data_IF_201601274626
#
_entry.id   IF_201601274626
#
_cell.length_a   1.000
_cell.length_b   1.000
_cell.length_c   1.000
_cell.angle_alpha   90.00
_cell.angle_beta   90.00
_cell.angle_gamma   90.00
#
_symmetry.space_group_name_H-M   'P 1'
#
loop_
_entity.id
_entity.type
_entity.pdbx_description
1 polymer ?
#
# COMPACT_ATOMS: atom_id res chain seq x y z
N UNK A 1 14.56 34.79 -6.62
CA UNK A 1 13.71 33.46 -5.54
C UNK A 1 12.48 33.38 -5.62
N UNK A 2 11.57 34.19 -5.46
CA UNK A 2 10.31 34.01 -5.21
C UNK A 2 9.05 34.16 -6.62
N UNK A 3 10.36 34.65 -7.72
CA UNK A 3 9.69 34.59 -9.26
C UNK A 3 9.83 33.23 -9.70
N UNK A 4 10.75 32.13 -9.02
CA UNK A 4 11.02 31.11 -9.69
C UNK A 4 9.99 30.01 -8.86
N UNK A 5 9.84 30.65 -7.85
CA UNK A 5 8.86 29.60 -6.23
C UNK A 5 7.67 29.43 -7.42
N UNK A 6 7.40 30.75 -7.85
CA UNK A 6 5.91 30.96 -8.24
C UNK A 6 5.79 30.06 -9.63
N UNK A 7 7.17 30.11 -10.65
CA UNK A 7 6.92 29.46 -12.11
C UNK A 7 6.90 28.26 -11.49
N UNK A 8 8.18 27.62 -10.94
CA UNK A 8 7.58 26.38 -10.34
C UNK A 8 6.13 25.73 -9.90
N UNK A 9 5.64 26.41 -9.24
CA UNK A 9 4.19 26.18 -8.71
C UNK A 9 2.82 26.26 -9.57
N UNK A 10 3.56 27.05 -10.49
CA UNK A 10 2.77 27.29 -12.05
C UNK A 10 2.40 26.11 -12.47
N UNK A 11 3.89 25.41 -13.18
CA UNK A 11 4.33 24.37 -13.70
C UNK A 11 3.66 23.27 -13.19
N UNK A 12 3.78 23.22 -11.92
CA UNK A 12 2.70 22.03 -11.14
C UNK A 12 1.32 21.65 -11.02
N UNK A 13 0.83 23.42 -11.30
CA UNK A 13 -0.53 23.17 -11.17
C UNK A 13 -1.09 23.41 -12.27
N UNK A 14 -0.15 23.39 -13.89
CA UNK A 14 -0.22 23.25 -15.10
C UNK A 14 -0.18 21.83 -15.91
N UNK A 15 0.53 20.76 -14.85
CA UNK A 15 0.23 19.43 -15.00
C UNK A 15 -1.26 18.55 -14.63
N UNK A 16 -2.05 19.65 -13.64
CA UNK A 16 -3.35 19.15 -13.10
C UNK A 16 -4.04 19.38 -14.03
N UNK A 17 -3.88 19.64 -15.36
CA UNK A 17 -5.20 20.27 -16.01
C UNK A 17 -4.80 19.53 -17.01
N UNK A 18 -4.07 17.82 -17.74
CA UNK A 18 -4.10 17.23 -18.60
C UNK A 18 -5.70 16.21 -18.40
N UNK A 19 -6.14 15.87 -19.54
CA UNK A 19 -7.39 15.22 -19.76
C UNK A 19 -7.05 13.73 -19.71
N UNK A 20 -6.10 12.83 -19.14
CA UNK A 20 -6.18 11.87 -18.90
C UNK A 20 -6.13 10.97 -17.79
N UNK A 21 -7.28 11.18 -17.28
CA UNK A 21 -6.94 11.17 -15.67
C UNK A 21 -7.79 9.16 -15.66
N UNK A 22 -6.87 8.44 -15.31
CA UNK A 22 -7.44 6.91 -15.12
C UNK A 22 -7.71 6.98 -13.23
N UNK A 23 -8.94 7.13 -13.13
CA UNK A 23 -9.06 7.04 -11.77
C UNK A 23 -9.02 5.82 -11.62
N UNK A 24 -8.69 5.49 -10.38
CA UNK A 24 -8.17 4.27 -9.75
C UNK A 24 -6.85 3.56 -10.14
N UNK A 25 -5.91 4.37 -10.62
CA UNK A 25 -4.53 3.81 -11.19
C UNK A 25 -3.66 3.33 -9.97
N UNK A 26 -3.50 2.39 -9.85
CA UNK A 26 -2.24 1.47 -9.46
C UNK A 26 -2.78 1.43 -7.42
N UNK A 27 -4.30 0.80 -7.77
CA UNK A 27 -5.05 0.82 -6.52
C UNK A 27 -4.54 -0.27 -5.79
N UNK A 28 -3.76 -1.61 -6.31
CA UNK A 28 -3.15 -2.43 -5.32
C UNK A 28 -1.99 -2.03 -3.89
N UNK A 29 -1.72 -1.16 -4.63
CA UNK A 29 -0.59 -0.31 -3.92
C UNK A 29 -1.32 0.75 -2.41
N UNK A 30 -2.95 0.81 -2.80
CA UNK A 30 -3.93 1.18 -1.78
C UNK A 30 -4.19 0.51 -0.73
N UNK A 31 -3.90 -0.96 -0.77
CA UNK A 31 -4.85 -2.03 0.47
C UNK A 31 -4.34 -1.97 1.65
N UNK A 32 -2.75 -0.94 1.89
CA UNK A 32 -1.89 -1.21 2.73
C UNK A 32 -0.94 -2.99 3.09
N UNK A 33 -0.24 -3.03 3.81
CA UNK A 33 0.69 -3.63 4.50
C UNK A 33 1.05 -4.06 5.31
N UNK A 34 1.79 -5.71 6.01
CA UNK A 34 1.78 -5.85 7.17
C UNK A 34 0.40 -5.93 8.02
N UNK A 35 0.31 -6.78 8.73
CA UNK A 35 -0.97 -7.45 9.47
C UNK A 35 -1.17 -5.85 10.43
N UNK A 36 0.18 -5.65 11.47
CA UNK A 36 -0.25 -4.69 12.12
C UNK A 36 -0.62 -3.53 11.34
N UNK A 37 0.02 -3.00 10.45
CA UNK A 37 -1.19 -1.82 10.10
C UNK A 37 -2.54 -2.01 9.62
N UNK A 38 -2.94 -3.38 8.82
CA UNK A 38 -4.26 -3.67 8.42
C UNK A 38 -4.99 -4.17 9.67
N UNK A 39 -4.57 -4.66 10.70
CA UNK A 39 -5.21 -4.89 12.06
C UNK A 39 -6.13 -3.09 12.18
N UNK A 40 -4.42 -1.89 12.54
CA UNK A 40 -4.88 -0.71 12.19
C UNK A 40 -5.64 0.24 11.36
N UNK A 41 -6.48 -0.60 10.68
CA UNK A 41 -7.44 0.01 9.63
C UNK A 41 -6.44 1.20 8.91
N UNK A 42 -5.03 1.20 8.72
CA UNK A 42 -3.93 1.64 7.57
C UNK A 42 -3.48 3.04 8.70
N UNK A 43 -3.88 3.25 9.53
CA UNK A 43 -3.44 4.04 10.67
C UNK A 43 -2.30 4.52 10.62
N UNK A 44 -1.49 4.48 10.03
CA UNK A 44 0.49 3.78 10.40
C UNK A 44 0.84 5.14 9.73
N UNK A 45 0.54 6.08 8.82
CA UNK A 45 1.40 7.82 8.42
C UNK A 45 1.85 8.43 9.16
N UNK A 46 1.97 8.03 10.82
CA UNK A 46 2.59 9.12 11.85
C UNK A 46 3.55 7.84 12.94
N UNK A 47 3.06 6.87 12.58
CA UNK A 47 3.66 5.96 13.79
C UNK A 47 4.34 4.74 13.30
N UNK A 48 4.28 4.97 12.07
CA UNK A 48 5.56 3.48 11.27
C UNK A 48 6.59 3.90 11.68
N UNK A 49 7.30 2.88 12.46
CA UNK A 49 8.94 3.21 12.95
C UNK A 49 9.87 1.59 12.53
N UNK A 50 9.17 1.14 11.54
CA UNK A 50 10.25 -0.21 11.21
C UNK A 50 10.35 -0.13 9.29
N UNK A 51 10.71 -1.19 8.91
CA UNK A 51 11.14 -1.66 7.86
C UNK A 51 9.98 -1.44 6.75
N UNK A 52 9.23 -1.26 7.58
CA UNK A 52 7.55 -0.90 6.69
C UNK A 52 6.76 0.36 6.57
N UNK A 53 7.72 0.80 7.23
CA UNK A 53 7.65 2.35 6.56
C UNK A 53 7.97 2.62 5.30
N UNK A 54 8.99 2.20 4.77
CA UNK A 54 9.34 2.14 3.38
C UNK A 54 8.03 2.70 2.73
N UNK A 55 7.05 1.48 2.94
CA UNK A 55 5.44 1.60 2.56
C UNK A 55 4.56 3.10 3.21
N UNK A 56 4.72 3.32 4.21
CA UNK A 56 3.34 3.91 4.89
C UNK A 56 3.87 5.15 5.17
N UNK A 57 4.93 5.82 5.79
CA UNK A 57 5.55 7.01 5.51
C UNK A 57 7.53 6.60 5.52
N UNK A 58 8.23 7.26 4.09
CA UNK A 58 9.39 6.82 4.48
C UNK A 58 10.20 7.69 5.92
N UNK A 59 9.84 8.23 6.03
CA UNK A 59 10.36 9.28 7.04
C UNK A 59 10.80 8.27 8.45
N UNK A 60 9.89 7.26 8.86
CA UNK A 60 9.87 6.54 9.91
C UNK A 60 10.48 5.11 9.69
N UNK A 61 11.50 5.20 8.67
CA UNK A 61 12.67 4.25 8.69
C UNK A 61 14.02 4.78 9.61
N UNK A 62 14.08 6.01 9.31
CA UNK A 62 15.17 6.50 10.48
C UNK A 62 15.10 5.93 11.81
N UNK A 63 13.70 5.62 12.31
CA UNK A 63 12.90 5.18 13.90
C UNK A 63 13.23 3.89 13.99
N UNK A 64 14.04 2.92 12.68
CA UNK A 64 14.04 1.67 13.30
C UNK A 64 15.01 1.52 14.19
N UNK A 65 13.84 0.88 15.50
CA UNK A 65 15.22 0.53 16.78
C UNK A 65 16.15 -0.46 16.59
N UNK A 66 16.66 -1.08 15.45
CA UNK A 66 17.36 -2.33 15.04
C UNK A 66 18.03 -1.75 13.63
N UNK A 67 19.40 -1.89 13.65
CA UNK A 67 20.40 -1.89 12.58
C UNK A 67 20.00 -2.57 11.64
N UNK A 68 19.44 -3.91 11.39
CA UNK A 68 19.27 -4.48 10.29
C UNK A 68 17.68 -5.26 10.71
N UNK A 69 16.69 -5.06 9.29
CA UNK A 69 15.58 -5.39 9.52
C UNK A 69 14.82 -6.21 8.51
N UNK A 70 14.28 -7.44 8.45
CA UNK A 70 13.16 -7.89 7.19
C UNK A 70 12.15 -8.16 7.84
N UNK A 71 10.89 -7.69 7.04
CA UNK A 71 9.47 -8.15 7.10
C UNK A 71 8.90 -8.47 5.80
N UNK A 72 8.48 -9.51 6.09
CA UNK A 72 7.23 -10.54 5.29
C UNK A 72 5.96 -10.53 5.36
N UNK A 73 5.32 -10.45 4.99
CA UNK A 73 3.49 -10.92 4.45
C UNK A 73 3.18 -11.27 3.49
N UNK A 74 2.16 -12.14 3.54
CA UNK A 74 1.15 -12.70 2.95
C UNK A 74 -0.21 -12.59 3.27
N UNK A 75 -1.20 -12.55 2.39
CA UNK A 75 -2.39 -12.15 2.56
C UNK A 75 -2.74 -12.73 1.36
N UNK A 76 -4.65 -13.36 1.91
CA UNK A 76 -5.21 -13.87 0.90
C UNK A 76 -6.24 -13.31 0.66
N UNK A 77 -7.04 -12.58 -0.48
CA UNK A 77 -8.10 -11.87 -0.65
C UNK A 77 -9.12 -12.87 -1.40
N UNK A 78 -10.57 -12.37 -1.28
CA UNK A 78 -11.98 -12.86 -1.96
C UNK A 78 -11.37 -13.85 -2.44
N UNK A 79 -11.47 -14.75 -0.80
CA UNK A 79 -11.73 -15.96 -0.11
C UNK A 79 -10.70 -17.08 -1.31
N UNK A 80 -8.96 -16.43 -1.39
CA UNK A 80 -7.94 -16.90 -1.68
C UNK A 80 -7.60 -16.28 -3.29
N UNK A 81 -8.55 -16.06 -4.32
CA UNK A 81 -8.60 -15.83 -5.75
C UNK A 81 -6.90 -14.83 -5.73
N UNK A 82 -7.21 -13.78 -4.62
CA UNK A 82 -6.38 -12.85 -5.17
C UNK A 82 -5.40 -13.38 -4.43
N UNK A 83 -3.79 -12.99 -4.44
CA UNK A 83 -2.84 -13.36 -3.07
C UNK A 83 -1.98 -11.69 -2.99
N UNK A 84 -1.35 -11.21 -1.86
CA UNK A 84 -0.82 -9.83 -2.13
C UNK A 84 0.31 -10.52 -1.20
N UNK A 85 0.85 -10.55 -1.53
CA UNK A 85 2.80 -10.51 -1.09
C UNK A 85 3.61 -9.16 -0.71
N UNK A 86 4.52 -9.23 0.23
CA UNK A 86 5.15 -8.01 1.03
C UNK A 86 6.68 -8.60 1.37
N UNK A 87 7.87 -8.13 0.63
CA UNK A 87 8.88 -8.26 1.59
C UNK A 87 9.52 -7.11 1.51
N UNK A 88 10.18 -6.46 2.65
CA UNK A 88 10.97 -5.84 2.65
C UNK A 88 12.27 -5.75 3.25
N UNK A 89 13.29 -5.26 3.36
CA UNK A 89 14.56 -5.54 4.10
C UNK A 89 15.06 -4.08 4.42
N UNK A 90 15.50 -3.29 5.41
CA UNK A 90 15.61 -2.13 6.25
C UNK A 90 17.06 -2.23 6.71
N UNK A 91 17.89 -1.01 6.66
CA UNK A 91 19.69 -0.85 7.23
C UNK A 91 18.89 0.68 7.09
N UNK A 92 20.03 0.70 8.86
CA UNK A 92 20.33 1.74 9.26
C UNK A 92 21.88 2.30 9.02
N UNK A 93 22.50 3.22 8.15
CA UNK A 93 23.36 3.19 7.66
C UNK A 93 23.88 4.62 9.20
N UNK A 94 23.50 5.03 9.58
CA UNK A 94 23.93 5.52 10.84
C UNK A 94 22.79 5.94 11.41
N UNK A 95 22.57 6.71 12.90
CA UNK A 95 22.21 7.01 14.02
C UNK A 95 20.88 7.79 13.18
N UNK A 96 21.11 8.02 12.39
CA UNK A 96 19.92 9.70 11.56
C UNK A 96 19.48 9.15 10.24
N UNK A 97 19.96 8.45 9.29
CA UNK A 97 19.65 7.73 8.34
C UNK A 97 19.77 6.06 8.25
N UNK A 98 18.66 5.78 7.13
CA UNK A 98 18.53 4.60 6.66
C UNK A 98 17.77 4.30 5.08
N UNK A 99 17.56 3.21 4.72
CA UNK A 99 17.61 2.37 3.78
C UNK A 99 16.81 1.76 3.93
N UNK A 100 15.73 1.27 2.68
CA UNK A 100 15.03 -0.24 2.74
C UNK A 100 15.02 -0.38 1.21
N UNK A 101 14.65 -1.63 0.58
CA UNK A 101 13.97 -2.22 -0.57
C UNK A 101 12.99 -2.81 -0.28
N UNK A 102 11.70 -2.36 -0.89
CA UNK A 102 10.73 -3.31 -0.23
C UNK A 102 10.34 -3.94 -2.41
N UNK A 103 9.24 -5.10 -1.89
CA UNK A 103 9.01 -5.36 -2.67
C UNK A 103 7.00 -6.00 -2.63
N UNK A 104 6.57 -5.66 -3.54
CA UNK A 104 5.02 -5.48 -3.35
C UNK A 104 4.76 -6.37 -4.16
N UNK A 105 3.96 -7.25 -4.19
CA UNK A 105 2.66 -8.35 -5.29
C UNK A 105 1.70 -8.05 -5.06
N UNK A 106 0.91 -8.09 -6.18
CA UNK A 106 -0.41 -8.64 -5.50
C UNK A 106 -0.77 -9.05 -7.48
N UNK A 107 -1.12 -10.56 -7.37
CA UNK A 107 -1.77 -11.41 -8.23
C UNK A 107 -2.77 -12.42 -8.19
N UNK A 108 -3.45 -12.18 -9.30
CA UNK A 108 -4.12 -13.54 -9.48
C UNK A 108 -4.02 -14.11 -11.00
N UNK A 109 -4.27 -15.59 -10.34
CA UNK A 109 -3.54 -16.83 -10.62
C UNK A 109 -5.07 -17.68 -11.20
N UNK A 110 -4.52 -18.49 -12.46
CA UNK A 110 -5.87 -19.26 -12.88
C UNK A 110 -7.21 -18.52 -13.41
N UNK A 111 -6.99 -17.69 -14.44
CA UNK A 111 -8.03 -16.67 -14.85
C UNK A 111 -8.47 -17.44 -16.14
N UNK A 112 -9.51 -17.85 -16.04
CA UNK A 112 -9.68 -18.75 -17.52
C UNK A 112 -10.17 -17.52 -18.87
N UNK A 113 -9.44 -17.73 -19.77
CA UNK A 113 -9.55 -17.34 -21.07
C UNK A 113 -10.37 -18.12 -21.82
N UNK A 114 -11.08 -17.52 -22.46
CA UNK A 114 -12.30 -17.83 -23.10
C UNK A 114 -12.41 -17.37 -24.62
N UNK A 115 -11.23 -16.55 -25.01
CA UNK A 115 -11.37 -15.83 -26.20
C UNK A 115 -11.49 -16.77 -27.71
N UNK A 116 -11.25 -18.24 -27.62
CA UNK A 116 -11.24 -19.31 -28.56
C UNK A 116 -12.44 -20.39 -28.15
N UNK A 117 -13.18 -19.78 -27.15
CA UNK A 117 -14.50 -20.95 -26.63
C UNK A 117 -15.24 -21.10 -28.01
N UNK A 118 -15.65 -19.85 -28.87
CA UNK A 118 -16.35 -20.49 -30.01
C UNK A 118 -15.40 -20.17 -31.09
N UNK A 119 -15.97 -21.75 -31.84
CA UNK A 119 -15.18 -21.32 -33.42
C UNK A 119 -15.99 -20.80 -34.27
N UNK A 120 -15.12 -20.99 -35.55
CA UNK A 120 -15.57 -20.15 -36.65
C UNK A 120 -17.15 -20.82 -36.95
N UNK A 121 -17.65 -22.34 -36.87
CA UNK A 121 -18.88 -22.39 -37.04
C UNK A 121 -20.27 -22.07 -35.90
N UNK A 122 -20.13 -21.29 -35.21
CA UNK A 122 -20.52 -20.90 -33.87
C UNK A 122 -20.52 -22.26 -32.73
N UNK A 123 -19.97 -23.14 -32.94
CA UNK A 123 -20.18 -24.36 -31.74
C UNK A 123 -18.79 -23.90 -30.51
N UNK A 124 -19.69 -24.00 -29.18
CA UNK A 124 -18.71 -23.94 -27.90
C UNK A 124 -18.02 -25.11 -27.47
N UNK A 125 -17.04 -25.01 -27.38
CA UNK A 125 -15.81 -25.73 -27.25
C UNK A 125 -14.69 -25.30 -26.12
N UNK A 126 -15.39 -26.51 -24.88
CA UNK A 126 -14.77 -26.31 -23.90
C UNK A 126 -13.24 -26.07 -23.21
N UNK A 127 -12.56 -27.87 -24.38
CA UNK A 127 -11.59 -27.93 -24.13
C UNK A 127 -10.46 -26.97 -24.98
N UNK A 128 -10.73 -25.59 -25.49
CA UNK A 128 -9.79 -24.42 -25.64
C UNK A 128 -9.94 -23.84 -24.56
N UNK A 129 -10.44 -24.01 -23.63
CA UNK A 129 -10.58 -22.64 -22.30
C UNK A 129 -8.89 -23.05 -22.18
N UNK A 130 -8.18 -21.49 -22.22
CA UNK A 130 -6.98 -21.77 -21.79
C UNK A 130 -6.99 -21.27 -20.31
N UNK A 131 -5.55 -21.03 -19.38
CA UNK A 131 -5.75 -20.03 -18.31
C UNK A 131 -4.47 -18.90 -18.11
N UNK A 132 -4.64 -18.15 -17.93
CA UNK A 132 -3.44 -17.25 -17.74
C UNK A 132 -3.63 -16.33 -16.12
N UNK A 133 -2.24 -15.70 -16.02
CA UNK A 133 -2.24 -15.41 -14.33
C UNK A 133 -2.35 -13.41 -14.59
N UNK A 134 -2.49 -12.45 -13.85
CA UNK A 134 -2.69 -11.08 -14.05
C UNK A 134 -1.72 -11.27 -12.81
N UNK A 135 -0.81 -10.02 -12.15
CA UNK A 135 0.24 -9.73 -11.60
C UNK A 135 0.68 -8.39 -11.49
N UNK A 136 0.22 -7.70 -10.39
CA UNK A 136 1.00 -6.52 -10.36
C UNK A 136 2.24 -6.09 -9.30
N UNK A 137 3.20 -5.42 -9.83
CA UNK A 137 4.40 -5.63 -8.96
C UNK A 137 4.73 -4.35 -8.55
N UNK A 138 5.56 -4.21 -7.71
CA UNK A 138 6.00 -3.24 -7.16
C UNK A 138 7.34 -3.05 -6.46
N UNK A 139 8.65 -2.26 -6.45
CA UNK A 139 10.18 -2.06 -6.03
C UNK A 139 10.13 -0.92 -5.50
N UNK A 140 10.06 -0.73 -4.56
CA UNK A 140 10.45 0.61 -3.71
C UNK A 140 12.28 0.90 -3.05
N UNK A 141 12.91 1.63 -3.50
CA UNK A 141 14.13 2.11 -3.12
C UNK A 141 13.56 3.41 -2.07
N UNK A 142 14.08 3.06 -0.48
CA UNK A 142 13.26 4.01 0.45
C UNK A 142 14.82 4.62 0.77
N UNK A 143 14.74 5.82 1.00
CA UNK A 143 15.89 6.57 2.02
C UNK A 143 15.24 7.55 3.00
N UNK A 144 15.16 7.65 4.02
CA UNK A 144 15.03 8.47 5.20
C UNK A 144 15.72 9.13 5.87
N UNK A 145 15.80 9.99 6.82
CA UNK A 145 16.73 10.77 7.46
C UNK A 145 16.20 11.66 8.81
N UNK A 146 16.78 11.69 9.62
CA UNK A 146 16.62 12.38 11.06
C UNK A 146 17.05 13.56 10.91
N UNK A 147 16.58 14.71 10.75
CA UNK A 147 16.72 16.28 10.78
C UNK A 147 17.69 16.80 12.22
N UNK A 148 18.27 17.11 12.34
CA UNK A 148 19.32 17.14 13.41
C UNK A 148 18.50 18.45 13.77
N UNK A 149 18.46 19.64 13.24
CA UNK A 149 18.04 21.26 13.97
C UNK A 149 16.55 20.96 14.27
N UNK A 150 16.13 19.94 14.20
CA UNK A 150 14.62 19.96 14.96
C UNK A 150 14.62 18.72 15.41
N UNK A 151 14.46 19.09 16.82
CA UNK A 151 14.63 17.39 17.54
C UNK A 151 12.96 16.90 17.08
N UNK A 152 12.99 15.72 16.54
CA UNK A 152 11.76 14.67 16.18
C UNK A 152 11.79 14.64 14.88
N UNK A 153 11.67 15.21 13.84
CA UNK A 153 11.56 15.51 12.71
C UNK A 153 12.86 14.57 11.79
N UNK A 154 11.65 13.81 11.14
CA UNK A 154 12.13 13.29 10.03
C UNK A 154 11.30 13.12 8.44
N UNK A 155 12.16 13.01 7.57
CA UNK A 155 11.89 13.24 6.32
C UNK A 155 12.62 12.13 5.92
N UNK A 156 12.02 11.24 4.16
CA UNK A 156 12.21 10.88 3.68
C UNK A 156 11.73 10.57 2.21
N UNK A 157 12.28 9.86 1.53
CA UNK A 157 11.88 9.71 -0.03
C UNK A 157 11.55 7.96 -0.73
N UNK A 158 10.93 7.84 -0.86
CA UNK A 158 10.88 7.30 -2.47
C UNK A 158 10.56 6.96 -4.19
N UNK A 159 12.21 6.31 -4.08
CA UNK A 159 11.84 5.62 -5.85
C UNK A 159 11.36 4.80 -6.00
N UNK A 160 9.95 4.47 -6.66
CA UNK A 160 9.23 3.48 -7.34
C UNK A 160 9.18 2.72 -8.58
N UNK A 161 9.09 1.61 -9.01
CA UNK A 161 9.23 1.22 -10.17
C UNK A 161 8.34 0.16 -10.39
N UNK A 162 7.37 0.52 -11.36
CA UNK A 162 5.77 -0.63 -11.08
C UNK A 162 6.07 -1.41 -12.67
N UNK A 163 5.25 -2.64 -12.49
CA UNK A 163 5.39 -3.71 -13.49
C UNK A 163 4.36 -4.15 -13.45
N UNK A 164 3.28 -4.26 -14.20
CA UNK A 164 2.26 -5.16 -14.16
C UNK A 164 2.27 -5.79 -15.46
N UNK A 165 1.66 -6.58 -15.50
CA UNK A 165 1.18 -8.40 -16.42
C UNK A 165 -0.08 -8.60 -16.38
N UNK A 166 -0.12 -9.06 -17.21
CA UNK A 166 -2.04 -9.56 -17.92
C UNK A 166 -1.82 -10.67 -18.67
N UNK A 167 -1.27 -11.65 -18.51
CA UNK A 167 -0.75 -12.78 -18.83
C UNK A 167 0.02 -12.36 -20.34
N UNK A 168 -0.16 -13.18 -21.33
CA UNK A 168 0.33 -12.59 -22.40
C UNK A 168 -0.24 -11.52 -23.76
N UNK A 169 -1.18 -10.67 -23.04
CA UNK A 169 -2.32 -9.52 -23.38
C UNK A 169 -1.22 -8.33 -23.24
N UNK A 170 -1.27 -8.05 -21.86
CA UNK A 170 -0.43 -6.72 -22.17
C UNK A 170 0.73 -6.64 -20.96
N UNK A 171 1.63 -5.56 -20.97
CA UNK A 171 2.62 -5.43 -19.80
C UNK A 171 2.62 -3.83 -19.78
N UNK A 172 2.43 -3.16 -18.68
CA UNK A 172 3.15 -1.83 -18.15
C UNK A 172 4.41 -1.90 -17.45
N UNK A 173 5.02 -0.46 -18.00
CA UNK A 173 6.14 -0.09 -16.65
C UNK A 173 5.71 1.11 -16.30
N UNK A 174 6.01 1.76 -14.74
CA UNK A 174 5.22 2.66 -13.78
C UNK A 174 6.74 3.17 -13.75
N UNK A 175 7.04 4.15 -13.21
CA UNK A 175 7.69 4.87 -12.32
C UNK A 175 6.99 6.30 -11.55
N UNK A 176 7.22 6.23 -10.07
CA UNK A 176 7.07 7.39 -9.34
C UNK A 176 7.48 7.24 -8.11
N UNK A 177 8.08 8.80 -7.35
CA UNK A 177 8.38 9.41 -6.68
C UNK A 177 6.99 9.75 -5.29
N UNK A 178 7.92 9.32 -3.86
CA UNK A 178 6.74 9.55 -2.87
C UNK A 178 7.86 10.05 -2.13
N UNK A 179 7.25 11.02 -0.83
CA UNK A 179 8.20 12.50 0.05
C UNK A 179 7.18 12.18 1.29
N UNK A 180 8.13 11.68 2.04
CA UNK A 180 7.38 11.47 3.38
C UNK A 180 7.94 12.62 4.48
N UNK A 181 7.08 12.58 5.46
CA UNK A 181 7.55 13.56 6.45
C UNK A 181 6.72 12.91 7.92
N UNK A 182 7.69 12.60 9.10
CA UNK A 182 7.37 12.24 10.31
C UNK A 182 7.55 13.36 12.03
N UNK A 183 6.84 13.78 12.86
CA UNK A 183 7.10 14.85 13.44
C UNK A 183 6.97 13.75 14.65
N UNK A 184 7.87 13.54 16.06
CA UNK A 184 7.86 13.03 17.31
C UNK A 184 8.20 13.39 18.39
N UNK A 185 7.72 13.64 19.44
CA UNK A 185 8.13 14.53 20.87
C UNK A 185 6.71 14.43 21.98
N UNK A 186 7.75 13.58 22.64
CA UNK A 186 6.66 13.29 24.05
C UNK A 186 5.78 12.83 23.81
N UNK A 187 5.25 11.66 23.21
CA UNK A 187 4.56 10.79 22.72
C UNK A 187 3.55 11.61 21.77
N UNK A 188 3.47 12.51 21.61
CA UNK A 188 2.37 13.13 20.30
C UNK A 188 3.44 12.44 18.73
N UNK A 189 3.01 11.90 18.08
CA UNK A 189 3.11 11.74 16.57
C UNK A 189 2.49 12.41 15.81
N UNK A 190 3.04 12.83 14.61
CA UNK A 190 2.45 13.33 13.27
C UNK A 190 3.53 12.98 12.22
N UNK A 191 2.33 12.66 11.43
CA UNK A 191 2.87 12.45 9.83
C UNK A 191 2.06 13.21 8.54
N UNK A 192 3.04 13.42 7.35
CA UNK A 192 2.31 13.17 6.14
C UNK A 192 3.57 12.90 5.12
N UNK A 193 2.38 12.13 4.11
CA UNK A 193 2.61 11.42 2.99
C UNK A 193 2.53 11.97 1.75
N UNK A 194 2.89 12.56 0.86
CA UNK A 194 2.62 12.67 -0.02
C UNK A 194 3.30 11.51 -1.48
N UNK A 195 2.30 10.33 -1.57
CA UNK A 195 2.31 9.27 -2.35
C UNK A 195 1.98 9.79 -3.72
N UNK A 196 2.71 9.54 -4.45
CA UNK A 196 2.78 9.60 -6.11
C UNK A 196 2.60 11.06 -6.42
N UNK A 197 3.78 11.74 -5.26
CA UNK A 197 4.16 13.42 -5.48
C UNK A 197 4.55 14.19 -6.96
N UNK A 198 4.91 12.82 -7.89
CA UNK A 198 5.43 13.06 -9.54
C UNK A 198 4.57 13.24 -9.99
N UNK A 199 3.12 12.12 -9.72
CA UNK A 199 2.20 11.55 -10.53
C UNK A 199 3.05 10.43 -11.14
N UNK A 200 2.80 8.80 -10.52
CA UNK A 200 3.19 7.59 -11.01
C UNK A 200 2.59 7.64 -12.62
N UNK A 201 3.37 7.33 -13.60
CA UNK A 201 2.82 6.80 -14.85
C UNK A 201 3.20 5.42 -15.17
N UNK A 202 1.97 4.86 -15.70
CA UNK A 202 2.47 3.68 -16.34
C UNK A 202 2.16 3.30 -17.87
N UNK A 203 3.31 3.24 -18.37
CA UNK A 203 2.72 3.04 -19.93
C UNK A 203 3.03 1.82 -20.07
N UNK A 204 1.96 1.31 -20.94
CA UNK A 204 0.81 0.29 -21.41
C UNK A 204 1.60 -0.04 -22.69
N UNK A 205 1.81 -1.27 -22.95
CA UNK A 205 1.97 -2.52 -24.21
C UNK A 205 0.91 -3.46 -24.58
N UNK A 206 0.53 -3.38 -25.05
CA UNK A 206 -0.98 -4.84 -25.69
C UNK A 206 -0.10 -5.43 -27.02
N UNK A 207 -0.09 -6.31 -26.49
CA UNK A 207 0.20 -7.76 -27.23
C UNK A 207 -0.74 -8.95 -27.73
N UNK A 208 -1.69 -7.83 -28.45
CA UNK A 208 -3.19 -8.61 -28.69
C UNK A 208 -2.56 -9.65 -30.64
N UNK A 209 -3.48 -10.77 -30.17
CA UNK A 209 -2.98 -11.50 -31.87
C UNK A 209 -4.21 -11.38 -32.42
N UNK A 210 -4.21 -11.71 -34.23
CA UNK A 210 -5.27 -11.18 -34.86
C UNK A 210 -6.95 -12.15 -34.38
N UNK A 211 -6.47 -13.30 -33.78
CA UNK A 211 -7.84 -13.95 -33.21
C UNK A 211 -8.59 -13.43 -32.28
N UNK A 212 -7.52 -12.76 -31.20
CA UNK A 212 -8.16 -12.05 -30.23
C UNK A 212 -9.18 -10.30 -30.85
N UNK A 213 -8.20 -9.47 -31.33
CA UNK A 213 -8.77 -8.44 -32.28
C UNK A 213 -9.83 -9.00 -32.84
N UNK A 214 -10.14 -10.10 -33.38
CA UNK A 214 -11.39 -10.46 -34.29
C UNK A 214 -12.58 -10.85 -33.25
N UNK A 215 -12.27 -11.20 -32.04
CA UNK A 215 -13.27 -11.27 -31.00
C UNK A 215 -13.64 -10.26 -30.21
N UNK A 216 -13.07 -9.29 -29.99
CA UNK A 216 -13.10 -7.67 -29.82
C UNK A 216 -14.12 -7.34 -30.51
N UNK A 217 -13.72 -7.38 -32.05
CA UNK A 217 -14.53 -6.10 -33.21
C UNK A 217 -15.78 -7.26 -33.17
N UNK A 218 -16.01 -8.36 -33.05
CA UNK A 218 -16.98 -9.49 -33.08
C UNK A 218 -17.88 -8.97 -32.00
N UNK A 219 -17.93 -8.75 -30.38
CA UNK A 219 -18.51 -8.01 -29.66
C UNK A 219 -18.49 -7.33 -29.35
N UNK A 220 -17.93 -5.70 -30.25
CA UNK A 220 -18.35 -4.87 -30.36
C UNK A 220 -17.59 -3.75 -29.05
N UNK A 221 -16.49 -5.15 -28.63
CA UNK A 221 -15.75 -4.31 -27.51
C UNK A 221 -14.42 -3.29 -28.45
N UNK A 222 -14.01 -2.19 -27.84
CA UNK A 222 -12.93 -1.39 -28.12
C UNK A 222 -11.21 -2.22 -27.87
N UNK A 223 -10.59 -2.30 -29.30
CA UNK A 223 -9.25 -3.07 -29.03
C UNK A 223 -8.40 -1.63 -28.38
N UNK A 224 -8.16 -2.47 -26.94
CA UNK A 224 -6.83 -1.69 -26.36
C UNK A 224 -5.70 -1.27 -27.23
N UNK A 225 -5.71 0.21 -27.28
CA UNK A 225 -4.28 0.52 -27.81
C UNK A 225 -3.19 0.90 -26.75
N UNK A 226 -1.80 1.33 -26.94
CA UNK A 226 -0.60 1.41 -25.59
C UNK A 226 -1.44 2.36 -25.57
N UNK A 227 -1.09 2.84 -24.37
CA UNK A 227 -1.71 3.73 -23.69
C UNK A 227 -0.74 4.38 -22.56
N UNK A 228 -0.11 5.69 -22.04
CA UNK A 228 -0.02 5.83 -20.52
C UNK A 228 -0.96 6.44 -19.49
N UNK A 229 -1.39 5.45 -18.79
CA UNK A 229 -2.22 5.93 -17.37
C UNK A 229 -1.53 6.45 -16.46
N UNK A 230 -2.11 7.38 -15.87
CA UNK A 230 -1.27 8.33 -15.11
C UNK A 230 -2.38 8.31 -12.90
N UNK A 231 -1.64 8.07 -12.82
CA UNK A 231 -2.03 8.10 -11.07
C UNK A 231 -1.57 9.47 -10.29
N UNK A 232 -2.67 10.31 -9.65
CA UNK A 232 -2.46 11.48 -9.20
C UNK A 232 -1.68 11.26 -7.69
N UNK A 233 -1.12 12.48 -7.49
CA UNK A 233 -0.64 12.40 -6.12
C UNK A 233 -2.04 12.57 -5.24
N UNK A 234 -1.33 11.67 -3.93
CA UNK A 234 -2.52 11.66 -2.79
C UNK A 234 -1.65 12.29 -1.84
N UNK A 235 -2.48 12.72 -0.73
CA UNK A 235 -1.84 13.47 0.37
C UNK A 235 -2.37 12.55 1.77
N UNK A 236 -1.77 11.75 2.23
CA UNK A 236 -1.90 10.73 3.51
C UNK A 236 -1.58 11.85 4.75
N UNK A 237 -2.26 11.91 5.72
CA UNK A 237 -1.68 12.72 6.78
C UNK A 237 -2.46 11.94 7.78
N UNK A 238 -1.76 12.01 9.12
CA UNK A 238 -1.79 11.39 10.34
C UNK A 238 -1.21 11.43 11.76
N UNK A 239 -2.11 11.69 12.73
CA UNK A 239 -2.01 11.90 14.21
C UNK A 239 -1.95 10.95 15.15
N UNK A 240 -0.67 11.01 15.87
CA UNK A 240 -1.19 9.68 17.15
C UNK A 240 -0.85 10.36 18.51
N UNK A 241 -1.44 9.76 19.47
CA UNK A 241 -0.40 9.53 20.75
C UNK A 241 -0.18 8.60 21.40
N UNK A 242 0.86 8.39 21.94
CA UNK A 242 1.32 6.77 22.84
C UNK A 242 1.47 7.35 24.14
N UNK A 243 0.97 6.41 24.53
CA UNK A 243 0.62 6.52 26.19
C UNK A 243 1.36 5.84 27.09
N UNK A 244 2.36 5.91 27.90
CA UNK A 244 2.67 4.77 28.72
C UNK A 244 1.93 4.87 30.38
N UNK A 245 1.89 3.58 30.49
CA UNK A 245 0.89 3.96 31.79
C UNK A 245 1.77 2.99 32.96
N UNK A 246 2.89 2.62 32.94
CA UNK A 246 3.69 1.96 32.95
C UNK A 246 3.73 0.29 33.65
N UNK A 247 4.47 -0.32 34.10
CA UNK A 247 4.38 -1.99 34.68
C UNK A 247 4.38 -2.77 33.16
N UNK A 248 4.95 -1.62 32.23
CA UNK A 248 5.11 -2.35 31.18
C UNK A 248 3.57 -2.32 29.92
N UNK A 249 2.99 -1.86 30.59
CA UNK A 249 1.64 -1.15 29.78
C UNK A 249 1.29 -0.37 28.92
N UNK A 250 1.38 -0.23 27.28
CA UNK A 250 1.47 0.94 26.95
C UNK A 250 0.41 0.94 25.63
N UNK A 251 -0.36 1.85 25.48
CA UNK A 251 -0.91 2.47 24.47
C UNK A 251 -1.03 3.34 23.22
N UNK A 252 -1.29 3.13 21.70
CA UNK A 252 -0.86 3.91 20.78
C UNK A 252 -1.97 4.20 20.20
N UNK A 253 -3.04 5.66 20.01
CA UNK A 253 -4.06 5.64 19.31
C UNK A 253 -3.52 6.18 17.97
N UNK A 254 -4.03 5.98 16.94
CA UNK A 254 -3.60 6.96 15.68
C UNK A 254 -4.79 7.15 15.02
N UNK A 255 -4.97 8.02 14.09
CA UNK A 255 -6.01 8.76 13.35
C UNK A 255 -5.07 8.93 11.92
N UNK A 256 -6.06 8.28 10.86
CA UNK A 256 -5.02 8.65 9.16
C UNK A 256 -6.08 9.38 8.67
N UNK A 257 -5.46 10.01 7.93
CA UNK A 257 -6.92 10.48 6.27
C UNK A 257 -6.06 10.54 5.70
N UNK A 258 -6.89 10.22 4.18
CA UNK A 258 -6.36 10.25 2.80
C UNK A 258 -6.97 10.63 2.18
N UNK A 259 -5.92 11.92 1.17
CA UNK A 259 -6.65 12.78 0.75
C UNK A 259 -7.03 13.02 -0.71
N UNK A 260 -7.19 12.56 -1.65
CA UNK A 260 -7.56 12.23 -2.81
C UNK A 260 -8.14 13.22 -3.94
N UNK A 261 -6.81 13.68 -4.91
CA UNK A 261 -7.81 15.10 -5.97
C UNK A 261 -7.80 14.64 -7.49
N UNK A 262 -8.68 13.42 -7.42
CA UNK A 262 -8.93 12.84 -8.45
C UNK A 262 -10.70 12.67 -9.10
N UNK A 263 -11.32 13.43 -8.49
CA UNK A 263 -12.82 13.53 -8.82
C UNK A 263 -13.80 12.85 -7.54
N UNK A 264 -14.46 12.44 -7.03
CA UNK A 264 -15.08 11.73 -6.64
C UNK A 264 -15.15 10.22 -6.12
N UNK A 265 -14.64 10.10 -5.11
CA UNK A 265 -14.44 8.76 -4.84
C UNK A 265 -15.67 8.21 -3.75
N UNK A 266 -15.46 6.95 -3.41
CA UNK A 266 -16.62 6.38 -3.06
C UNK A 266 -16.25 6.39 -1.31
N UNK A 267 -15.94 7.40 -0.97
CA UNK A 267 -15.41 7.53 0.59
C UNK A 267 -16.22 8.52 1.67
N UNK A 268 -16.38 8.62 2.75
CA UNK A 268 -16.90 9.48 3.44
C UNK A 268 -17.29 10.48 3.36
N UNK A 269 -16.45 11.33 3.10
CA UNK A 269 -16.51 12.76 2.47
C UNK A 269 -16.27 12.70 0.75
N UNK A 270 -16.74 13.10 -0.01
CA UNK A 270 -16.51 13.02 -1.53
C UNK A 270 -16.85 14.57 -2.22
N UNK A 271 -16.48 15.07 -2.50
CA UNK A 271 -16.27 16.19 -3.94
C UNK A 271 -15.87 16.25 -5.39
N UNK A 272 -16.19 16.78 -6.01
CA UNK A 272 -15.25 16.81 -7.45
C UNK A 272 -13.67 17.41 -7.06
N UNK A 273 -13.59 18.08 -6.30
CA UNK A 273 -12.40 18.88 -6.16
C UNK A 273 -11.52 17.81 -4.89
N UNK A 274 -11.93 17.15 -3.92
CA UNK A 274 -11.58 15.98 -2.63
C UNK A 274 -11.72 15.66 -2.52
N UNK A 275 -11.75 13.85 -1.99
CA UNK A 275 -12.38 13.21 -1.61
C UNK A 275 -11.39 12.63 0.13
N UNK A 276 -12.03 12.67 1.03
CA UNK A 276 -11.19 12.19 2.22
C UNK A 276 -11.67 10.61 2.58
N UNK A 277 -11.07 10.13 3.01
CA UNK A 277 -10.65 8.39 4.24
C UNK A 277 -10.01 8.61 4.84
N UNK A 278 -11.22 8.84 6.41
CA UNK A 278 -10.67 8.66 7.55
C UNK A 278 -10.29 6.84 7.65
N UNK A 279 -9.37 7.34 8.98
CA UNK A 279 -8.78 5.71 9.52
C UNK A 279 -8.28 5.74 10.51
N UNK A 280 -8.97 4.74 11.72
CA UNK A 280 -8.55 4.74 13.24
C UNK A 280 -7.93 3.67 13.60
N UNK A 281 -7.00 3.75 14.54
CA UNK A 281 -6.28 2.33 14.78
C UNK A 281 -5.85 2.54 16.42
N UNK A 282 -6.38 1.61 16.92
CA UNK A 282 -5.33 2.04 18.04
C UNK A 282 -4.67 0.18 18.53
N UNK A 283 -3.57 0.49 19.29
CA UNK A 283 -2.49 -0.68 19.60
C UNK A 283 -2.21 -0.64 21.00
N UNK A 284 -2.41 -1.72 22.09
CA UNK A 284 -2.46 -2.05 23.40
C UNK A 284 -1.12 -3.32 23.40
N UNK A 285 -0.29 -2.32 23.58
CA UNK A 285 0.81 -3.23 24.15
C UNK A 285 1.53 -3.76 26.00
N UNK A 286 1.90 -4.74 25.52
CA UNK A 286 3.13 -5.34 27.03
C UNK A 286 4.11 -5.40 26.88
N UNK A 287 4.81 -5.28 27.48
CA UNK A 287 6.36 -5.52 27.73
C UNK A 287 7.16 -5.50 26.44
N UNK A 288 6.75 -4.92 25.43
CA UNK A 288 6.98 -5.33 23.72
C UNK A 288 6.67 -6.72 23.95
N UNK A 289 5.87 -7.53 24.16
CA UNK A 289 6.35 -9.11 24.29
C UNK A 289 4.82 -9.23 23.19
N UNK A 290 3.94 -8.51 24.23
CA UNK A 290 2.24 -8.60 23.35
C UNK A 290 1.83 -7.35 22.76
N UNK A 291 1.36 -7.63 21.62
CA UNK A 291 0.09 -6.78 21.04
C UNK A 291 -1.13 -6.80 20.60
N UNK A 292 -1.89 -6.08 21.32
CA UNK A 292 -3.48 -6.13 20.91
C UNK A 292 -3.94 -5.03 20.13
N UNK A 293 -4.39 -5.32 18.80
CA UNK A 293 -4.94 -3.92 18.04
C UNK A 293 -6.14 -4.42 17.15
N UNK A 294 -6.67 -3.23 17.62
CA UNK A 294 -7.84 -2.89 16.70
C UNK A 294 -7.78 -1.58 15.68
N UNK A 295 -8.71 -1.32 14.73
CA UNK A 295 -9.21 -0.43 13.66
C UNK A 295 -10.03 -0.39 12.83
N UNK A 296 -10.54 0.57 12.58
CA UNK A 296 -11.87 0.81 11.55
C UNK A 296 -11.98 2.01 10.44
N UNK A 297 -12.28 1.73 9.57
CA UNK A 297 -11.86 2.79 8.42
C UNK A 297 -12.32 2.03 7.24
N UNK A 298 -12.26 2.62 6.10
CA UNK A 298 -12.87 2.31 4.74
C UNK A 298 -14.55 2.35 4.60
N UNK A 299 -15.15 3.80 4.84
CA UNK A 299 -16.19 4.02 5.48
C UNK A 299 -16.85 4.07 3.33
N UNK A 300 -17.27 3.30 2.99
CA UNK A 300 -18.05 3.51 1.90
C UNK A 300 -19.33 3.54 1.71
N UNK A 301 -19.85 4.18 0.75
CA UNK A 301 -21.67 3.88 0.59
C UNK A 301 -21.97 3.28 -0.73
N UNK A 302 -23.04 2.00 -0.27
CA UNK A 302 -22.93 1.13 -0.79
C UNK A 302 -24.41 1.13 -1.20
N UNK A 303 -24.82 0.66 -2.67
CA UNK A 303 -26.36 0.98 -2.89
C UNK A 303 -27.20 -0.72 -2.56
N UNK A 304 -28.00 -0.99 -1.82
CA UNK A 304 -28.21 -1.62 -1.40
C UNK A 304 -29.38 -2.44 -2.52
N UNK A 305 -29.62 -3.70 -2.73
CA UNK A 305 -30.79 -4.31 -3.40
C UNK A 305 -32.24 -3.62 -3.33
N UNK A 306 -32.43 -2.82 -2.54
CA UNK A 306 -33.73 -1.89 -2.30
C UNK A 306 -33.59 -0.41 -2.99
N UNK A 307 -32.21 -0.42 -3.31
CA UNK A 307 -31.90 1.06 -4.11
C UNK A 307 -31.39 2.22 -3.17
N UNK A 308 -31.28 1.83 -1.73
CA UNK A 308 -31.34 2.33 -0.78
C UNK A 308 -29.38 2.71 -0.38
N UNK A 309 -28.82 3.65 -0.29
CA UNK A 309 -27.71 3.66 0.26
C UNK A 309 -27.64 3.39 1.47
N UNK A 310 -26.58 2.44 1.49
CA UNK A 310 -25.63 1.86 3.29
C UNK A 310 -24.88 2.72 2.92
N UNK A 311 -24.17 3.24 4.30
CA UNK A 311 -22.53 3.51 4.78
C UNK A 311 -22.17 1.83 4.99
N UNK A 312 -21.01 1.81 4.21
CA UNK A 312 -19.92 0.14 5.13
C UNK A 312 -19.25 0.69 5.72
N UNK A 313 -18.43 0.10 6.66
CA UNK A 313 -17.45 -0.21 7.01
C UNK A 313 -16.46 -1.18 7.39
N UNK A 314 -15.12 -1.07 7.75
CA UNK A 314 -14.43 -1.90 7.81
C UNK A 314 -14.21 -2.00 9.07
N UNK A 315 -13.88 -3.10 9.62
CA UNK A 315 -14.04 -3.25 11.34
C UNK A 315 -12.54 -4.38 11.45
N UNK A 316 -11.73 -4.07 11.91
CA UNK A 316 -10.28 -4.64 11.81
C UNK A 316 -9.48 -5.34 12.90
N UNK A 317 -9.30 -6.32 13.50
CA UNK A 317 -8.27 -6.84 14.33
C UNK A 317 -7.29 -7.61 14.22
N UNK A 318 -6.12 -7.27 15.71
CA UNK A 318 -4.74 -8.10 15.35
C UNK A 318 -4.51 -8.56 16.85
N UNK A 319 -3.21 -9.34 16.59
CA UNK A 319 -2.73 -9.75 17.83
C UNK A 319 -1.24 -10.00 16.88
N UNK A 320 -0.36 -9.63 17.67
CA UNK A 320 1.31 -9.62 18.09
C UNK A 320 1.70 -9.89 18.85
N UNK A 321 3.23 -10.52 18.62
CA UNK A 321 3.97 -11.44 19.61
C UNK A 321 5.54 -11.09 18.87
N UNK A 322 6.05 -10.59 19.55
CA UNK A 322 7.68 -10.24 19.57
C UNK A 322 8.38 -10.85 20.65
N UNK A 323 9.42 -11.62 20.08
CA UNK A 323 10.22 -13.41 20.91
C UNK A 323 11.57 -12.72 20.82
N UNK A 324 11.83 -11.94 21.95
CA UNK A 324 13.55 -11.06 22.78
C UNK A 324 13.92 -10.27 21.92
N UNK A 325 12.49 -10.03 21.63
CA UNK A 325 13.01 -8.28 20.45
C UNK A 325 13.91 -8.38 19.50
N UNK A 326 13.58 -9.76 18.90
CA UNK A 326 14.57 -9.74 17.32
C UNK A 326 13.61 -10.52 16.65
N UNK A 327 12.11 -11.25 16.80
CA UNK A 327 11.34 -12.34 16.01
C UNK A 327 10.05 -11.58 16.46
N UNK A 328 9.17 -10.96 15.52
CA UNK A 328 7.58 -10.56 15.76
C UNK A 328 6.66 -11.79 14.98
N UNK A 329 5.92 -11.50 14.93
CA UNK A 329 5.02 -12.60 14.34
C UNK A 329 3.44 -11.79 14.41
N UNK A 330 2.91 -11.06 13.81
CA UNK A 330 1.78 -10.36 13.76
C UNK A 330 0.55 -11.38 12.52
N UNK A 331 -0.33 -11.14 13.23
CA UNK A 331 -1.78 -11.52 12.64
C UNK A 331 -2.97 -10.79 12.42
N UNK A 332 -3.49 -10.31 11.22
CA UNK A 332 -4.55 -9.36 11.48
C UNK A 332 -5.91 -10.37 10.43
N UNK A 333 -6.71 -9.93 11.63
CA UNK A 333 -8.34 -10.27 10.33
C UNK A 333 -9.09 -9.19 10.60
N UNK A 334 -9.30 -8.98 9.27
CA UNK A 334 -9.97 -7.93 8.66
C UNK A 334 -11.37 -8.16 8.80
N UNK A 335 -12.63 -6.62 7.98
CA UNK A 335 -14.07 -7.02 7.79
C UNK A 335 -14.47 -8.19 8.97
N UNK A 336 -14.55 -7.58 10.01
CA UNK A 336 -15.30 -8.54 11.39
C UNK A 336 -16.80 -8.08 11.11
N UNK A 337 -17.63 -9.17 10.74
CA UNK A 337 -18.70 -9.30 10.87
C UNK A 337 -19.24 -8.82 9.30
N UNK A 338 -18.36 -9.07 7.96
CA UNK A 338 -18.57 -8.66 6.91
C UNK A 338 -19.78 -7.37 6.57
N UNK A 339 -18.86 -6.43 7.65
CA UNK A 339 -19.97 -4.63 6.99
C UNK A 339 -19.17 -4.23 5.99
N UNK A 340 -18.14 -4.75 5.62
CA UNK A 340 -17.46 -3.69 4.01
C UNK A 340 -18.26 -4.70 3.01
N UNK A 341 -17.68 -4.17 1.57
CA UNK A 341 -18.17 -4.74 0.42
C UNK A 341 -16.72 -6.08 -0.04
N UNK A 342 -15.49 -5.49 0.49
CA UNK A 342 -14.69 -6.89 0.49
C UNK A 342 -15.19 -7.57 1.45
N UNK A 343 -14.86 -9.00 1.43
CA UNK A 343 -14.82 -10.20 2.44
C UNK A 343 -13.77 -9.50 3.56
N UNK A 344 -14.19 -11.16 4.42
CA UNK A 344 -12.68 -10.37 5.32
C UNK A 344 -11.86 -11.66 4.88
N UNK A 345 -10.35 -11.00 5.48
CA UNK A 345 -9.30 -11.72 4.90
C UNK A 345 -8.51 -12.10 6.65
N UNK A 346 -7.50 -13.18 5.97
CA UNK A 346 -6.71 -13.49 7.33
C UNK A 346 -5.20 -12.89 6.42
N UNK A 347 -4.64 -11.90 7.42
CA UNK A 347 -3.34 -11.38 7.30
C UNK A 347 -2.24 -12.15 7.77
N UNK A 348 -0.74 -12.98 7.52
CA UNK A 348 0.18 -12.89 8.40
C UNK A 348 1.16 -12.00 8.30
N UNK A 349 1.78 -11.82 9.11
CA UNK A 349 3.35 -10.87 9.13
C UNK A 349 4.35 -11.54 10.18
N UNK A 350 5.92 -11.63 9.27
CA UNK A 350 6.89 -11.84 10.31
C UNK A 350 7.98 -10.77 9.99
N UNK A 351 8.62 -10.65 10.97
CA UNK A 351 9.45 -9.44 11.41
C UNK A 351 10.58 -9.96 11.85
N UNK A 352 11.93 -9.97 11.52
CA UNK A 352 12.93 -10.12 12.17
C UNK A 352 14.25 -9.14 12.07
N UNK A 353 14.14 -8.25 13.58
CA UNK A 353 15.02 -7.21 13.46
C UNK A 353 16.60 -7.32 14.53
N UNK A 354 17.67 -7.11 13.59
CA UNK A 354 18.99 -7.59 14.51
C UNK A 354 19.64 -6.33 14.84
N UNK A 355 20.89 -6.51 15.68
CA UNK A 355 22.15 -5.27 15.65
C UNK A 355 22.93 -5.47 14.74
N UNK A 356 23.55 -7.05 14.78
CA UNK A 356 24.80 -7.79 14.35
C UNK A 356 24.68 -9.07 13.86
N UNK A 357 24.95 -9.59 12.45
CA UNK A 357 24.97 -10.86 12.27
C UNK A 357 26.60 -11.29 13.64
N UNK A 358 25.97 -12.82 14.05
CA UNK A 358 26.91 -13.49 14.37
C UNK A 358 27.29 -13.65 13.90
N UNK A 359 29.43 -13.05 13.44
CA UNK A 359 30.46 -13.94 12.65
C UNK A 359 30.32 -15.12 13.45
N UNK A 360 29.90 -16.30 12.46
CA UNK A 360 30.45 -17.58 13.24
C UNK A 360 31.93 -17.26 12.89
N UNK A 361 32.28 -17.99 14.06
CA UNK A 361 33.75 -18.21 14.40
C UNK A 361 34.15 -19.48 13.41
N UNK A 362 34.89 -19.15 12.62
CA UNK A 362 35.45 -20.08 11.40
C UNK A 362 36.23 -21.19 12.49
N UNK A 363 35.84 -22.25 12.65
CA UNK A 363 36.40 -23.80 13.49
C UNK A 363 37.49 -24.13 12.60
N UNK A 364 38.42 -23.05 13.12
CA UNK A 364 40.02 -23.68 12.50
C UNK A 364 40.07 -24.78 13.12
N UNK A 365 39.91 -25.98 12.18
CA UNK A 365 40.95 -27.29 12.64
C UNK A 365 42.25 -27.12 12.39
#
# INVERSE_FOLDING_TARGET
MKKRIILVAFAMLSVLLGKAQTKYSNEFLSLGIGARGLAMSNSMVAISDDVTAAYWNPAGLSRMDKRYQLSLMHAEYFAGIAKYDYAGVGVKIDDRSAVALSYIRFGVDNIMNTTELIDAQGNVDYDRITYFSAADNAVLLSYAYNFAKVDGLSLGANAKIIHRNIGKFANAWGFGLDFGLQYNKKGWQAGALLRDGTSTFNAWSYQLTSDVIDVFQQTGNEIPENDLELTMPTLLLGGAKYVDFGKGFNATFALSLDCTFDGKRNTLVRSDVISLDPHFGMEFGYKKIVALRAGIGDFQRALDFDGRHRTTLQINLGLGVCIKNVVSIDYAFTDLGNLSIAQYSHIFSLKVAIDRFKKQNAITQ
#
